data_IF_269603513231
#
_entry.id   IF_269603513231
#
_cell.length_a   1.000
_cell.length_b   1.000
_cell.length_c   1.000
_cell.angle_alpha   90.00
_cell.angle_beta   90.00
_cell.angle_gamma   90.00
#
_symmetry.space_group_name_H-M   'P 1'
#
loop_
_entity.id
_entity.type
_entity.pdbx_description
1 polymer ?
#
# COMPACT_ATOMS: atom_id res chain seq x y z
N UNK A 1 -10.21 8.70 71.21
CA UNK A 1 -10.38 7.24 71.02
C UNK A 1 -10.60 7.44 69.30
N UNK A 2 -10.00 7.92 68.87
CA UNK A 2 -8.87 7.10 67.84
C UNK A 2 -9.60 5.88 66.95
N UNK A 3 -8.98 6.15 65.75
CA UNK A 3 -8.94 5.37 64.35
C UNK A 3 -9.88 4.67 63.86
N UNK A 4 -10.52 5.42 62.36
CA UNK A 4 -9.95 4.62 61.48
C UNK A 4 -10.29 5.49 60.03
N UNK A 5 -9.13 5.95 59.38
CA UNK A 5 -9.57 6.52 57.92
C UNK A 5 -7.72 5.75 57.80
N UNK A 6 -8.14 5.11 56.38
CA UNK A 6 -7.35 4.64 55.63
C UNK A 6 -7.81 3.37 55.13
N UNK A 7 -8.08 3.18 53.53
CA UNK A 7 -7.64 2.40 52.39
C UNK A 7 -8.72 2.43 51.44
N UNK A 8 -9.06 3.12 50.62
CA UNK A 8 -9.83 3.45 49.65
C UNK A 8 -8.48 4.18 48.63
N UNK A 9 -7.33 4.05 47.76
CA UNK A 9 -6.67 4.44 46.69
C UNK A 9 -5.56 3.37 46.06
N UNK A 10 -6.24 2.08 45.27
CA UNK A 10 -5.44 1.50 44.68
C UNK A 10 -5.63 1.18 43.50
N UNK A 11 -6.67 1.09 42.66
CA UNK A 11 -7.63 0.67 41.78
C UNK A 11 -7.83 1.26 40.48
N UNK A 12 -6.84 2.68 40.14
CA UNK A 12 -7.41 2.72 39.19
C UNK A 12 -6.51 2.98 37.77
N UNK A 13 -5.35 2.42 38.04
CA UNK A 13 -4.32 2.89 37.26
C UNK A 13 -4.15 1.44 36.26
N UNK A 14 -4.97 0.03 36.29
CA UNK A 14 -5.02 -1.15 35.94
C UNK A 14 -5.73 -1.13 34.71
N UNK A 15 -6.98 -0.21 35.02
CA UNK A 15 -8.05 0.01 33.84
C UNK A 15 -7.40 0.50 32.84
N UNK A 16 -6.77 1.32 32.87
CA UNK A 16 -5.63 2.66 31.81
C UNK A 16 -4.99 1.87 30.67
N UNK A 17 -4.28 1.26 31.56
CA UNK A 17 -3.37 0.65 30.46
C UNK A 17 -3.84 -0.70 29.69
N UNK A 18 -5.04 -1.76 30.73
CA UNK A 18 -5.39 -2.54 29.36
C UNK A 18 -6.40 -1.46 28.31
N UNK A 19 -7.22 -0.79 28.28
CA UNK A 19 -7.58 0.12 27.46
C UNK A 19 -6.71 0.58 26.58
N UNK A 20 -5.41 1.00 26.92
CA UNK A 20 -4.04 1.70 25.98
C UNK A 20 -3.76 0.11 25.28
N UNK A 21 -3.60 -1.02 25.37
CA UNK A 21 -3.21 -2.36 24.82
C UNK A 21 -4.30 -2.78 24.03
N UNK A 22 -5.84 -2.24 24.21
CA UNK A 22 -6.56 -2.89 23.25
C UNK A 22 -7.04 -2.48 22.05
N UNK A 23 -6.81 -1.08 21.83
CA UNK A 23 -7.03 -0.87 20.63
C UNK A 23 -6.13 -0.83 19.47
N UNK A 24 -4.56 -0.59 19.45
CA UNK A 24 -3.51 -1.59 18.60
C UNK A 24 -3.96 -2.67 18.24
N UNK A 25 -4.46 -3.66 19.31
CA UNK A 25 -5.14 -5.06 18.81
C UNK A 25 -6.21 -5.34 17.85
N UNK A 26 -7.02 -4.62 18.21
CA UNK A 26 -8.29 -4.57 17.69
C UNK A 26 -8.07 -4.00 16.41
N UNK A 27 -7.36 -2.65 15.67
CA UNK A 27 -7.04 -2.16 15.06
C UNK A 27 -6.06 -3.56 14.01
N UNK A 28 -5.17 -3.82 14.28
CA UNK A 28 -4.42 -5.55 13.97
C UNK A 28 -5.18 -6.36 13.29
N UNK A 29 -6.36 -7.06 14.38
CA UNK A 29 -7.56 -7.73 14.09
C UNK A 29 -8.39 -6.90 12.68
N UNK A 30 -8.47 -5.85 12.69
CA UNK A 30 -9.51 -5.15 11.54
C UNK A 30 -8.32 -5.64 9.86
N UNK A 31 -7.06 -5.25 10.15
CA UNK A 31 -6.30 -4.87 9.43
C UNK A 31 -6.14 -6.85 8.77
N UNK A 32 -5.82 -8.07 9.56
CA UNK A 32 -5.99 -9.33 9.31
C UNK A 32 -7.13 -9.61 8.55
N UNK A 33 -8.08 -8.96 8.96
CA UNK A 33 -9.43 -9.40 8.30
C UNK A 33 -9.58 -9.24 7.31
N UNK A 34 -8.87 -8.57 6.43
CA UNK A 34 -8.46 -8.06 5.01
C UNK A 34 -8.08 -9.42 3.99
N UNK A 35 -7.41 -10.29 4.88
CA UNK A 35 -6.71 -11.37 4.33
C UNK A 35 -8.14 -11.91 3.65
N UNK A 36 -7.90 -12.76 2.75
CA UNK A 36 -8.96 -13.93 2.05
C UNK A 36 -9.63 -13.73 0.18
N UNK A 37 -9.89 -14.47 -0.03
CA UNK A 37 -10.07 -15.03 -1.19
C UNK A 37 -11.31 -14.14 -2.05
N UNK A 38 -10.77 -13.16 -2.95
CA UNK A 38 -12.37 -12.28 -3.35
C UNK A 38 -12.05 -11.97 -5.28
N UNK A 39 -13.44 -12.10 -5.51
CA UNK A 39 -13.79 -11.01 -6.68
C UNK A 39 -13.47 -9.57 -6.19
N UNK A 40 -13.22 -9.11 -7.29
CA UNK A 40 -12.40 -7.86 -6.78
C UNK A 40 -13.21 -6.72 -8.21
N UNK A 41 -14.30 -5.59 -7.81
CA UNK A 41 -14.14 -4.92 -8.88
C UNK A 41 -13.94 -3.27 -8.39
N UNK A 42 -13.35 -3.19 -9.35
CA UNK A 42 -12.68 -1.69 -9.97
C UNK A 42 -13.27 -0.95 -10.83
N UNK A 43 -13.65 0.54 -9.78
CA UNK A 43 -13.82 1.48 -10.65
C UNK A 43 -13.53 3.36 -10.11
N UNK A 44 -13.20 3.57 -11.24
CA UNK A 44 -12.82 4.71 -11.17
C UNK A 44 -13.71 5.96 -12.03
N UNK A 45 -14.12 7.12 -11.84
CA UNK A 45 -14.89 8.24 -12.33
C UNK A 45 -14.27 9.16 -12.01
N UNK A 46 -13.88 10.15 -12.91
CA UNK A 46 -13.97 11.90 -12.66
C UNK A 46 -14.92 12.23 -12.51
N UNK A 47 -15.33 12.87 -11.09
CA UNK A 47 -16.64 13.45 -10.49
C UNK A 47 -16.55 15.05 -10.64
N UNK A 48 -15.86 15.62 -10.23
CA UNK A 48 -15.67 17.29 -10.37
C UNK A 48 -14.43 17.44 -11.29
N UNK A 49 -14.72 18.44 -12.40
CA UNK A 49 -13.85 18.99 -12.96
C UNK A 49 -13.25 20.38 -12.89
N UNK A 50 -12.41 20.64 -12.66
CA UNK A 50 -11.44 22.03 -12.06
C UNK A 50 -10.85 22.84 -13.02
N UNK A 51 -10.39 22.41 -14.20
CA UNK A 51 -9.67 22.83 -14.64
C UNK A 51 -10.89 23.61 -15.77
N UNK A 52 -10.40 24.61 -16.34
CA UNK A 52 -11.46 25.33 -17.20
C UNK A 52 -11.15 24.38 -18.63
N UNK A 53 -11.91 24.36 -19.43
CA UNK A 53 -11.86 23.32 -20.79
C UNK A 53 -11.16 21.92 -20.97
N UNK A 54 -11.62 21.68 -19.61
CA UNK A 54 -10.83 20.19 -19.30
C UNK A 54 -12.43 19.14 -19.62
N UNK A 55 -11.97 17.88 -20.66
CA UNK A 55 -13.26 17.32 -20.99
C UNK A 55 -13.06 15.98 -20.12
N UNK A 56 -14.09 15.26 -19.14
CA UNK A 56 -13.89 14.44 -18.20
C UNK A 56 -13.79 12.99 -19.28
N UNK A 57 -12.77 12.22 -18.54
CA UNK A 57 -12.24 11.10 -18.86
C UNK A 57 -13.06 10.07 -18.83
N UNK A 58 -13.59 8.92 -19.70
CA UNK A 58 -14.22 8.10 -19.52
C UNK A 58 -14.33 7.03 -18.24
N UNK A 59 -15.25 6.65 -17.48
CA UNK A 59 -15.10 5.75 -16.17
C UNK A 59 -14.44 4.36 -16.85
N UNK A 60 -13.76 4.16 -15.42
CA UNK A 60 -12.90 2.78 -15.59
C UNK A 60 -13.73 2.09 -14.68
N UNK A 61 -13.53 0.70 -15.44
CA UNK A 61 -14.33 -0.48 -14.42
C UNK A 61 -13.40 -1.68 -15.02
N UNK A 62 -13.37 -2.20 -14.39
CA UNK A 62 -12.37 -3.92 -14.37
C UNK A 62 -12.71 -4.31 -12.88
N UNK A 63 -12.50 -6.21 -13.44
CA UNK A 63 -12.60 -6.58 -12.22
C UNK A 63 -11.33 -7.37 -12.00
N UNK A 64 -11.23 -8.10 -11.14
CA UNK A 64 -10.00 -9.41 -10.83
C UNK A 64 -10.21 -10.71 -10.12
N UNK A 65 -9.78 -11.82 -10.03
CA UNK A 65 -9.90 -12.19 -8.94
C UNK A 65 -8.45 -12.49 -8.22
N UNK A 66 -8.62 -12.31 -6.78
CA UNK A 66 -7.37 -11.91 -5.67
C UNK A 66 -7.10 -12.57 -4.69
N UNK A 67 -6.48 -12.76 -4.32
CA UNK A 67 -6.15 -13.36 -2.86
C UNK A 67 -5.42 -12.64 -2.21
N UNK A 68 -5.51 -12.29 -0.65
CA UNK A 68 -4.59 -11.16 0.08
C UNK A 68 -4.40 -12.48 1.09
N UNK A 69 -2.98 -12.32 1.02
CA UNK A 69 -2.14 -13.46 1.60
C UNK A 69 -1.40 -12.70 3.15
N UNK A 70 -1.36 -12.99 4.48
CA UNK A 70 -0.48 -12.76 5.53
C UNK A 70 0.82 -13.13 5.18
N UNK A 71 1.77 -11.97 5.16
CA UNK A 71 2.99 -12.47 4.83
C UNK A 71 3.89 -11.93 6.28
N UNK A 72 3.85 -10.88 7.12
CA UNK A 72 3.80 -10.75 8.32
C UNK A 72 2.80 -10.26 9.10
N UNK A 73 3.14 -11.03 10.55
CA UNK A 73 2.04 -10.50 11.32
C UNK A 73 3.23 -10.37 12.80
N UNK A 74 2.80 -9.18 13.11
CA UNK A 74 3.91 -8.64 14.46
C UNK A 74 2.20 -7.93 15.01
N UNK A 75 2.98 -7.47 16.71
CA UNK A 75 2.04 -6.57 17.58
C UNK A 75 2.29 -5.32 16.56
N UNK A 76 3.05 -4.40 15.45
CA UNK A 76 3.18 -3.44 15.22
C UNK A 76 3.59 -3.67 13.99
N UNK A 77 3.17 -4.63 13.59
CA UNK A 77 3.25 -4.53 11.54
C UNK A 77 2.81 -5.45 11.22
N UNK A 78 1.88 -5.20 10.20
CA UNK A 78 1.39 -6.54 9.29
C UNK A 78 1.89 -6.20 7.79
N UNK A 79 1.82 -7.02 7.52
CA UNK A 79 2.03 -7.04 5.75
C UNK A 79 1.56 -8.14 5.08
N UNK A 80 0.23 -7.96 4.03
CA UNK A 80 -0.47 -8.20 3.05
C UNK A 80 -0.13 -7.90 1.80
N UNK A 81 0.00 -9.37 1.28
CA UNK A 81 0.41 -9.60 0.09
C UNK A 81 -0.99 -9.93 -1.17
N UNK A 82 -1.15 -9.43 -1.87
CA UNK A 82 -2.24 -9.42 -3.08
C UNK A 82 -1.62 -10.34 -4.15
N UNK A 83 -1.96 -11.49 -4.70
CA UNK A 83 -2.09 -12.26 -5.75
C UNK A 83 -3.37 -12.26 -6.95
N UNK A 84 -2.80 -12.03 -8.02
CA UNK A 84 -4.09 -12.19 -9.03
C UNK A 84 -4.14 -13.67 -9.47
N UNK A 85 -5.23 -14.07 -9.80
CA UNK A 85 -5.15 -15.02 -10.29
C UNK A 85 -6.51 -15.32 -11.85
N UNK A 86 -5.82 -15.29 -12.82
CA UNK A 86 -6.73 -15.91 -14.33
C UNK A 86 -7.40 -17.05 -14.30
N UNK A 87 -8.70 -16.99 -13.45
CA UNK A 87 -9.32 -18.07 -13.52
C UNK A 87 -9.55 -19.31 -14.48
N UNK A 88 -9.08 -18.53 -16.05
CA UNK A 88 -9.09 -19.76 -17.17
C UNK A 88 -7.83 -20.48 -17.42
N UNK A 89 -6.92 -19.56 -17.03
CA UNK A 89 -5.59 -20.01 -17.65
C UNK A 89 -5.12 -20.17 -16.12
N UNK A 90 -5.60 -20.62 -14.56
CA UNK A 90 -4.59 -20.50 -13.99
C UNK A 90 -3.09 -19.68 -13.09
N UNK A 91 -2.81 -18.47 -14.50
CA UNK A 91 -1.82 -17.73 -14.51
C UNK A 91 -2.06 -17.08 -13.39
N UNK A 92 -1.00 -16.94 -12.72
CA UNK A 92 -0.50 -15.75 -10.93
C UNK A 92 -0.04 -14.87 -11.76
N UNK A 93 -0.13 -13.50 -11.49
CA UNK A 93 0.23 -12.63 -11.09
C UNK A 93 0.42 -11.76 -9.75
N UNK A 94 1.85 -11.65 -8.94
CA UNK A 94 2.11 -11.10 -8.08
C UNK A 94 1.58 -9.44 -8.29
N UNK A 95 0.96 -9.08 -7.37
CA UNK A 95 0.07 -7.95 -7.55
C UNK A 95 0.47 -6.76 -6.53
N UNK A 96 -0.09 -6.04 -5.90
CA UNK A 96 0.29 -4.76 -4.87
C UNK A 96 0.58 -5.68 -3.65
N UNK A 97 1.49 -4.96 -2.55
CA UNK A 97 1.60 -5.20 -1.54
C UNK A 97 1.16 -3.91 -0.97
N UNK A 98 0.90 -3.99 0.94
CA UNK A 98 0.14 -3.32 1.62
C UNK A 98 1.25 -3.65 2.92
N UNK A 99 1.87 -2.68 3.39
CA UNK A 99 2.66 -2.54 4.95
C UNK A 99 1.97 -1.90 5.71
N UNK A 100 1.43 -2.31 7.11
CA UNK A 100 0.71 -1.62 8.25
C UNK A 100 1.90 -1.47 9.06
N UNK A 101 2.03 -0.34 9.38
CA UNK A 101 2.65 -0.14 10.61
C UNK A 101 2.43 0.99 11.74
N UNK A 102 1.94 0.50 12.87
CA UNK A 102 1.78 1.01 13.90
C UNK A 102 2.95 1.91 14.74
N UNK A 103 2.50 3.39 14.75
CA UNK A 103 2.83 4.73 15.08
C UNK A 103 3.78 4.39 14.35
N UNK A 104 4.13 4.68 12.91
CA UNK A 104 5.32 4.42 12.20
C UNK A 104 6.31 5.59 12.58
N UNK A 105 7.77 5.91 12.46
CA UNK A 105 8.75 6.93 12.89
C UNK A 105 8.75 7.43 11.59
N UNK A 106 8.51 7.10 10.39
CA UNK A 106 9.01 7.74 9.34
C UNK A 106 7.74 7.05 7.93
N UNK A 107 7.66 7.29 7.25
CA UNK A 107 7.15 7.08 5.60
C UNK A 107 7.92 7.76 4.51
N UNK A 108 8.05 6.65 3.32
CA UNK A 108 8.24 6.98 2.39
C UNK A 108 7.54 8.07 1.59
N UNK A 109 7.41 9.13 0.85
CA UNK A 109 6.25 9.98 0.11
C UNK A 109 6.74 10.58 -1.24
N UNK A 110 6.06 10.33 -2.30
CA UNK A 110 5.93 10.58 -4.12
C UNK A 110 6.30 11.77 -4.06
N UNK A 111 7.92 12.40 -4.27
CA UNK A 111 7.99 13.55 -4.01
C UNK A 111 8.18 14.32 -5.82
N UNK A 112 8.60 13.40 -6.55
CA UNK A 112 8.63 13.87 -8.16
C UNK A 112 8.22 12.41 -9.69
N UNK A 113 8.46 12.57 -10.17
CA UNK A 113 8.60 11.62 -11.50
C UNK A 113 9.43 10.16 -10.90
N UNK A 114 8.91 8.99 -10.62
CA UNK A 114 10.14 8.10 -10.23
C UNK A 114 10.58 8.05 -9.03
N UNK A 115 10.21 8.94 -8.27
CA UNK A 115 11.39 9.76 -7.10
C UNK A 115 10.14 9.38 -5.59
N UNK A 116 10.85 8.69 -4.87
CA UNK A 116 10.17 8.99 -3.54
C UNK A 116 11.27 9.22 -2.02
N UNK A 117 10.91 10.15 -1.64
CA UNK A 117 11.87 10.59 -0.51
C UNK A 117 11.35 10.28 1.06
N UNK A 118 12.39 9.69 1.75
CA UNK A 118 12.04 9.35 3.37
C UNK A 118 12.10 10.69 4.04
N UNK A 119 10.97 10.39 4.54
CA UNK A 119 10.37 11.59 5.40
C UNK A 119 10.09 10.78 7.42
N UNK A 120 10.59 11.78 8.40
CA UNK A 120 10.07 11.46 9.32
C UNK A 120 8.76 12.12 9.57
N UNK A 121 7.69 11.53 10.55
CA UNK A 121 6.70 11.65 10.73
C UNK A 121 6.40 12.29 12.22
N UNK A 122 5.88 13.01 12.72
CA UNK A 122 5.45 13.87 13.66
C UNK A 122 4.45 12.96 14.74
N UNK A 123 5.09 12.78 15.85
CA UNK A 123 4.70 11.72 16.59
C UNK A 123 2.47 12.29 17.23
N UNK A 124 2.80 13.67 16.78
CA UNK A 124 1.61 13.97 16.75
C UNK A 124 0.13 13.59 16.09
N UNK A 125 1.13 13.32 14.79
CA UNK A 125 0.37 12.24 13.57
C UNK A 125 0.06 11.13 13.65
N UNK A 126 1.20 10.17 14.30
CA UNK A 126 1.35 8.69 14.29
C UNK A 126 0.74 7.89 15.82
N UNK A 127 0.69 8.73 16.99
CA UNK A 127 0.64 8.26 18.32
C UNK A 127 -1.25 7.61 17.49
N UNK A 128 -1.51 6.16 18.14
CA UNK A 128 -2.17 6.12 18.32
C UNK A 128 -3.08 5.61 16.64
N UNK A 129 -2.16 5.47 15.29
CA UNK A 129 -2.36 5.39 14.05
C UNK A 129 -1.34 4.77 13.22
N UNK A 130 -1.92 3.83 12.55
CA UNK A 130 -1.58 3.00 11.37
C UNK A 130 -1.22 3.52 10.37
N UNK A 131 0.27 3.37 9.87
CA UNK A 131 0.63 3.76 8.59
C UNK A 131 0.73 2.53 7.64
N UNK A 132 -0.38 2.95 6.24
CA UNK A 132 -0.43 2.12 5.28
C UNK A 132 0.28 2.37 4.56
N UNK A 133 1.60 1.50 3.41
CA UNK A 133 2.68 2.00 2.54
C UNK A 133 1.92 1.02 1.75
N UNK A 134 1.58 0.99 0.55
CA UNK A 134 1.44 0.73 -0.59
C UNK A 134 2.99 0.23 -1.87
N UNK A 135 2.96 -1.04 -2.20
CA UNK A 135 3.86 -1.34 -3.28
C UNK A 135 3.76 -1.70 -4.33
N UNK A 136 4.16 -1.63 -5.35
CA UNK A 136 3.51 -2.31 -7.00
C UNK A 136 4.53 -3.12 -6.73
N UNK A 137 3.74 -4.15 -8.34
CA UNK A 137 3.87 -5.40 -8.13
C UNK A 137 5.86 -6.08 -8.13
N UNK A 138 6.14 -4.91 -8.62
CA UNK A 138 7.64 -5.16 -7.93
C UNK A 138 8.23 -4.79 -6.40
N UNK A 139 7.44 -4.57 -6.12
CA UNK A 139 7.89 -4.18 -4.74
C UNK A 139 8.58 -2.76 -4.37
N UNK A 140 8.68 -2.21 -5.78
CA UNK A 140 8.70 -0.63 -5.71
C UNK A 140 7.79 0.33 -5.17
N UNK A 141 8.32 1.54 -4.02
CA UNK A 141 7.24 2.00 -3.59
C UNK A 141 6.36 2.45 -4.41
N UNK A 142 5.11 3.13 -3.78
CA UNK A 142 4.04 3.52 -4.70
C UNK A 142 3.31 5.09 -3.71
N UNK A 143 3.09 4.75 -2.41
CA UNK A 143 2.41 6.18 -1.82
C UNK A 143 2.08 5.60 -0.59
N UNK A 144 2.16 5.97 0.69
CA UNK A 144 1.40 5.86 2.32
C UNK A 144 0.63 7.26 2.59
N UNK A 145 0.18 6.58 4.02
CA UNK A 145 -1.25 7.31 4.35
C UNK A 145 -1.24 6.78 5.89
N UNK A 146 -1.00 7.76 6.76
CA UNK A 146 -1.10 7.28 8.20
C UNK A 146 -2.78 7.60 8.13
N UNK A 147 -3.26 6.99 9.52
CA UNK A 147 -5.01 7.71 9.97
C UNK A 147 -4.77 6.57 10.95
N UNK A 148 -6.07 6.46 12.02
CA UNK A 148 -6.79 5.84 12.56
C UNK A 148 -7.76 5.13 12.26
N UNK A 149 -7.73 3.78 12.65
CA UNK A 149 -9.07 2.77 12.61
C UNK A 149 -10.39 4.19 13.08
N UNK A 150 -11.35 3.64 13.17
CA UNK A 150 -12.64 3.91 13.25
C UNK A 150 -13.47 3.25 13.49
N UNK A 151 -14.40 3.21 14.41
CA UNK A 151 -15.46 2.20 14.63
C UNK A 151 -17.12 2.56 15.43
N UNK A 152 -16.61 3.63 15.37
CA UNK A 152 -18.65 4.43 15.58
C UNK A 152 -19.61 4.13 15.01
N UNK A 153 -19.56 3.84 13.52
CA UNK A 153 -20.63 3.24 13.04
C UNK A 153 -20.90 1.32 13.07
N UNK A 154 -19.92 0.88 13.32
CA UNK A 154 -19.61 -0.64 13.55
C UNK A 154 -19.37 -1.06 12.43
N UNK A 155 -18.67 -0.87 11.94
CA UNK A 155 -17.87 -1.24 10.61
C UNK A 155 -16.60 -0.59 10.89
N UNK A 156 -15.16 -1.28 11.04
CA UNK A 156 -13.87 -1.02 11.27
C UNK A 156 -13.66 0.12 9.65
N UNK A 157 -13.33 1.09 9.60
CA UNK A 157 -12.82 1.98 8.70
C UNK A 157 -11.75 2.94 9.05
N UNK A 158 -10.63 2.76 8.17
CA UNK A 158 -9.65 3.37 8.28
C UNK A 158 -9.31 4.56 7.40
N UNK A 159 -9.21 5.75 7.64
CA UNK A 159 -9.06 6.59 6.49
C UNK A 159 -8.20 7.38 6.58
N UNK A 160 -7.13 7.85 6.33
CA UNK A 160 -5.10 8.12 5.78
C UNK A 160 -5.29 9.55 5.88
N UNK A 161 -4.45 10.45 6.53
CA UNK A 161 -3.87 11.76 6.02
C UNK A 161 -3.85 11.85 4.13
N UNK A 162 -3.59 13.36 4.08
CA UNK A 162 -3.53 13.63 2.62
C UNK A 162 -1.83 13.26 2.16
N UNK A 163 -2.02 11.95 1.24
CA UNK A 163 -0.25 12.02 0.29
C UNK A 163 -0.62 12.08 -0.85
N UNK A 164 0.69 11.89 -1.43
CA UNK A 164 1.01 12.01 -3.01
C UNK A 164 1.55 10.34 -3.84
N UNK A 165 1.00 10.40 -4.82
CA UNK A 165 1.09 9.03 -5.27
C UNK A 165 1.39 9.34 -7.00
N UNK A 166 2.12 8.37 -7.70
CA UNK A 166 2.20 8.64 -9.28
C UNK A 166 0.74 8.60 -9.85
N UNK A 167 1.15 8.35 -10.88
CA UNK A 167 -0.26 8.38 -11.81
C UNK A 167 -0.38 7.05 -11.60
N UNK A 168 -1.20 6.36 -11.66
CA UNK A 168 -2.06 4.85 -11.78
C UNK A 168 -0.89 4.60 -13.07
N UNK A 169 -0.86 3.18 -13.47
CA UNK A 169 0.14 2.79 -14.63
C UNK A 169 -1.11 2.89 -15.92
N UNK A 170 -2.15 2.18 -15.82
CA UNK A 170 -3.25 2.41 -16.76
C UNK A 170 -2.91 4.48 -17.74
N UNK A 171 -2.80 4.82 -16.94
CA UNK A 171 -2.44 6.79 -17.80
C UNK A 171 -1.03 6.58 -17.51
N UNK A 172 -0.13 6.36 -17.24
CA UNK A 172 1.47 6.52 -17.15
C UNK A 172 1.82 6.57 -18.40
N UNK A 173 1.43 5.88 -19.44
CA UNK A 173 1.87 6.22 -21.23
C UNK A 173 0.63 6.51 -21.49
N UNK A 174 -0.22 7.15 -21.09
CA UNK A 174 -1.38 7.21 -22.04
C UNK A 174 -1.88 8.83 -22.01
N UNK A 175 -1.38 9.40 -20.58
CA UNK A 175 -1.39 10.65 -20.52
C UNK A 175 -0.18 11.28 -19.64
N UNK A 176 -0.44 13.34 -20.48
CA UNK A 176 0.27 13.75 -20.14
C UNK A 176 -0.30 15.34 -19.32
N UNK A 177 -1.14 15.09 -18.87
CA UNK A 177 -1.84 16.87 -18.91
C UNK A 177 -1.67 16.75 -16.76
N UNK A 178 -1.37 15.65 -16.56
CA UNK A 178 -1.07 15.56 -15.41
C UNK A 178 0.51 14.24 -14.67
N UNK A 179 0.91 14.70 -13.59
CA UNK A 179 1.82 13.98 -12.92
C UNK A 179 1.94 13.65 -11.57
N UNK A 180 1.10 13.72 -10.96
CA UNK A 180 0.69 13.62 -9.36
C UNK A 180 -0.76 13.46 -9.26
N UNK A 181 -1.11 12.87 -8.20
CA UNK A 181 -2.02 12.77 -7.46
C UNK A 181 -2.31 13.06 -6.05
N UNK A 182 -2.67 14.00 -5.53
CA UNK A 182 -3.08 13.88 -3.84
C UNK A 182 -4.28 12.90 -3.44
N UNK A 183 -4.28 12.21 -2.97
CA UNK A 183 -4.90 11.44 -2.21
C UNK A 183 -5.44 11.40 -0.67
N UNK A 184 -6.99 10.78 -0.54
CA UNK A 184 -6.73 10.47 0.57
C UNK A 184 -7.56 8.28 0.88
N UNK A 185 -7.81 7.82 1.23
CA UNK A 185 -7.56 6.52 1.25
C UNK A 185 -8.60 6.21 2.24
N UNK A 186 -9.40 5.33 2.06
CA UNK A 186 -10.21 4.95 3.08
C UNK A 186 -10.33 3.33 2.81
N UNK A 187 -10.45 2.42 4.08
CA UNK A 187 -10.22 1.12 3.87
C UNK A 187 -11.62 0.53 4.91
N UNK A 188 -12.62 0.24 4.90
CA UNK A 188 -14.03 0.02 5.04
C UNK A 188 -14.16 -1.88 5.03
N UNK A 189 -14.28 -2.61 6.44
CA UNK A 189 -14.26 -3.36 6.86
C UNK A 189 -16.23 -3.73 6.30
N UNK A 190 -16.80 -4.33 5.45
CA UNK A 190 -17.79 -5.24 5.44
C UNK A 190 -18.23 -6.62 6.10
N UNK A 191 -19.33 -6.92 5.91
CA UNK A 191 -19.85 -8.25 6.04
C UNK A 191 -19.16 -9.48 5.20
N UNK A 192 -19.15 -9.08 4.01
CA UNK A 192 -18.50 -9.99 2.96
C UNK A 192 -17.46 -9.72 2.28
N UNK A 193 -16.80 -8.79 3.23
CA UNK A 193 -15.10 -8.74 2.43
C UNK A 193 -14.86 -7.30 2.99
N UNK A 194 -14.22 -6.31 2.19
CA UNK A 194 -13.45 -5.32 2.19
C UNK A 194 -13.66 -4.08 1.08
N UNK A 195 -13.89 -2.84 1.42
CA UNK A 195 -13.59 -1.91 0.26
C UNK A 195 -12.42 -0.91 0.48
N UNK A 196 -12.00 -0.40 -0.63
CA UNK A 196 -11.23 0.85 -0.89
C UNK A 196 -11.58 1.86 -1.55
N UNK A 197 -11.56 2.60 -0.88
CA UNK A 197 -12.25 3.88 -1.68
C UNK A 197 -11.06 5.20 -1.61
N UNK A 198 -10.87 5.71 -2.59
CA UNK A 198 -9.88 6.84 -2.99
C UNK A 198 -10.48 7.98 -3.46
N UNK A 199 -9.77 9.02 -2.48
CA UNK A 199 -10.46 10.54 -2.89
C UNK A 199 -9.43 10.74 -3.33
N UNK A 200 -9.32 10.97 -4.89
CA UNK A 200 -7.85 11.64 -5.50
C UNK A 200 -8.10 12.81 -6.25
N UNK A 201 -6.81 14.02 -6.26
CA UNK A 201 -7.44 14.74 -7.10
C UNK A 201 -5.73 14.79 -8.27
N UNK A 202 -6.39 14.96 -9.29
CA UNK A 202 -5.26 15.08 -10.37
C UNK A 202 -4.78 16.27 -10.61
N UNK A 203 -3.06 16.27 -10.70
CA UNK A 203 -3.02 17.55 -10.53
C UNK A 203 -1.41 17.61 -11.36
N UNK A 204 -1.33 18.85 -12.17
CA UNK A 204 0.30 18.80 -12.77
C UNK A 204 1.10 19.81 -11.89
N UNK A 205 2.08 19.36 -12.02
CA UNK A 205 2.77 20.16 -10.53
C UNK A 205 4.20 20.42 -11.38
N UNK A 206 4.58 21.69 -11.35
CA UNK A 206 5.42 22.02 -12.48
C UNK A 206 7.09 22.26 -11.21
N UNK A 207 8.05 22.50 -11.88
CA UNK A 207 9.32 22.21 -11.51
C UNK A 207 9.55 24.01 -10.32
N UNK A 208 8.81 24.70 -10.66
CA UNK A 208 8.75 25.96 -9.98
C UNK A 208 8.10 25.56 -8.79
N UNK A 209 7.36 24.22 -8.35
CA UNK A 209 6.13 24.45 -7.45
C UNK A 209 4.92 24.79 -7.46
N UNK A 210 4.74 25.18 -8.42
CA UNK A 210 3.02 25.43 -8.81
C UNK A 210 2.21 24.37 -9.03
N UNK A 211 1.27 24.42 -9.25
CA UNK A 211 0.46 23.41 -9.28
C UNK A 211 -1.09 23.82 -9.75
N UNK A 212 -1.58 23.03 -10.44
CA UNK A 212 -2.78 23.14 -11.32
C UNK A 212 -3.74 21.88 -11.27
N UNK A 213 -4.95 21.53 -10.44
CA UNK A 213 -5.81 20.85 -10.66
C UNK A 213 -6.50 20.77 -11.28
N UNK A 214 -6.41 19.23 -11.93
CA UNK A 214 -7.37 19.34 -13.49
C UNK A 214 -8.69 18.75 -12.99
N UNK A 215 -8.85 17.70 -12.21
CA UNK A 215 -9.62 16.73 -11.93
C UNK A 215 -10.51 16.26 -10.18
N UNK A 216 -11.42 16.15 -9.69
CA UNK A 216 -11.41 14.94 -8.71
C UNK A 216 -11.93 13.47 -9.32
N UNK A 217 -11.29 12.80 -8.80
CA UNK A 217 -11.83 11.22 -8.74
C UNK A 217 -12.04 10.54 -7.88
N UNK A 218 -12.68 9.72 -7.89
CA UNK A 218 -13.24 8.46 -7.09
C UNK A 218 -12.82 7.06 -7.67
N UNK A 219 -12.09 6.64 -6.73
CA UNK A 219 -11.79 5.40 -6.96
C UNK A 219 -12.29 4.26 -5.76
N UNK A 220 -13.14 3.45 -6.10
CA UNK A 220 -13.77 2.50 -5.42
C UNK A 220 -13.26 1.26 -5.66
N UNK A 221 -12.81 0.58 -4.96
CA UNK A 221 -12.47 -1.53 -5.48
C UNK A 221 -13.35 -1.72 -3.60
N UNK A 222 -14.37 -3.02 -4.32
CA UNK A 222 -15.10 -3.51 -4.10
C UNK A 222 -14.26 -4.96 -4.07
N UNK A 223 -13.79 -5.98 -2.20
CA UNK A 223 -13.55 -7.04 -2.33
C UNK A 223 -13.96 -7.95 -1.77
N UNK A 224 -15.49 -8.50 -2.67
CA UNK A 224 -15.97 -9.26 -2.28
C UNK A 224 -15.29 -11.05 -1.59
N UNK A 225 -15.76 -11.43 -0.73
CA UNK A 225 -15.24 -12.73 -0.68
C UNK A 225 -15.75 -14.00 -1.42
N UNK A 226 -15.29 -14.93 -1.94
CA UNK A 226 -15.95 -15.73 -2.71
C UNK A 226 -15.46 -17.36 -2.62
N UNK A 227 -15.96 -18.34 -2.96
CA UNK A 227 -15.74 -19.92 -2.58
C UNK A 227 -15.80 -20.47 -4.50
N UNK A 228 -16.08 -19.82 -5.32
CA UNK A 228 -15.77 -19.36 -6.95
C UNK A 228 -15.14 -19.99 -7.49
N UNK A 229 -13.94 -19.33 -6.78
CA UNK A 229 -12.79 -19.16 -8.01
C UNK A 229 -11.56 -19.87 -7.21
N UNK A 230 -10.68 -20.96 -8.10
CA UNK A 230 -9.52 -21.83 -7.45
C UNK A 230 -8.44 -20.79 -7.22
N UNK A 231 -8.19 -20.03 -6.15
CA UNK A 231 -6.90 -20.23 -5.82
C UNK A 231 -5.80 -20.94 -5.31
N UNK A 232 -5.66 -22.13 -5.58
CA UNK A 232 -4.80 -23.38 -5.60
C UNK A 232 -3.51 -22.68 -6.29
N UNK A 233 -3.81 -22.21 -7.36
CA UNK A 233 -2.30 -21.62 -8.16
C UNK A 233 -1.72 -20.92 -7.31
N UNK A 234 -2.29 -20.01 -6.64
CA UNK A 234 -1.81 -18.51 -6.04
C UNK A 234 -0.78 -19.05 -5.03
N UNK A 235 -1.54 -19.80 -4.07
CA UNK A 235 -0.75 -20.53 -2.47
C UNK A 235 0.43 -21.51 -3.69
N UNK A 236 0.23 -22.18 -4.74
CA UNK A 236 1.48 -22.31 -5.02
C UNK A 236 2.55 -21.91 -5.82
N UNK A 237 1.82 -20.68 -6.22
CA UNK A 237 3.27 -19.84 -6.94
C UNK A 237 3.66 -18.75 -5.54
N UNK A 238 3.11 -18.36 -4.76
CA UNK A 238 3.40 -17.93 -3.47
C UNK A 238 4.70 -18.61 -2.76
N UNK A 239 3.61 -20.21 -2.22
CA UNK A 239 4.87 -21.39 -1.25
C UNK A 239 6.38 -21.72 -2.17
N UNK A 240 6.45 -21.42 -4.02
CA UNK A 240 7.66 -21.38 -4.50
C UNK A 240 8.37 -20.16 -4.40
N UNK A 241 7.74 -18.81 -4.56
CA UNK A 241 8.71 -17.65 -4.46
C UNK A 241 8.41 -16.52 -3.32
N UNK A 242 8.24 -17.00 -2.45
CA UNK A 242 7.97 -15.76 -0.79
C UNK A 242 9.56 -16.28 -0.58
N UNK A 243 10.33 -16.39 -0.80
CA UNK A 243 11.51 -16.74 -0.25
C UNK A 243 12.43 -15.70 -1.06
N UNK A 244 12.47 -15.62 -1.93
CA UNK A 244 12.97 -14.60 -3.62
C UNK A 244 11.98 -13.08 -3.16
N UNK A 245 10.42 -13.36 -3.38
CA UNK A 245 10.30 -11.94 -2.94
C UNK A 245 10.73 -11.40 -1.49
N UNK A 246 11.18 -12.03 -0.58
CA UNK A 246 11.48 -11.73 0.79
C UNK A 246 12.76 -11.18 -0.07
N UNK A 247 13.45 -11.78 -0.32
CA UNK A 247 15.02 -11.16 -0.49
C UNK A 247 15.00 -9.47 -1.39
N UNK A 248 13.85 -9.35 -2.44
CA UNK A 248 13.41 -8.20 -3.34
C UNK A 248 13.20 -7.08 -2.18
N UNK A 249 12.21 -7.47 -1.19
CA UNK A 249 11.89 -6.41 -0.01
C UNK A 249 13.18 -5.93 0.64
N UNK A 250 13.65 -7.04 1.24
CA UNK A 250 14.87 -6.26 1.99
C UNK A 250 15.66 -5.25 1.07
N UNK A 251 15.86 -5.56 -0.29
CA UNK A 251 16.78 -4.67 -0.95
C UNK A 251 16.01 -3.19 -0.76
N UNK A 252 14.59 -3.54 -1.52
CA UNK A 252 14.16 -2.06 -0.79
C UNK A 252 14.43 -1.46 0.23
N UNK A 253 13.77 -2.27 1.26
CA UNK A 253 14.07 -1.79 2.67
C UNK A 253 15.18 -0.88 3.15
N UNK A 254 16.21 -1.10 2.11
CA UNK A 254 17.92 -0.72 2.72
C UNK A 254 17.06 0.37 1.60
N UNK A 255 16.77 1.26 0.78
CA UNK A 255 16.89 2.12 0.26
C UNK A 255 15.62 3.15 1.22
N UNK A 256 14.40 2.45 1.39
CA UNK A 256 13.27 2.90 2.10
C UNK A 256 13.43 3.59 3.68
N UNK A 257 14.39 2.43 3.76
CA UNK A 257 14.87 2.14 5.29
C UNK A 257 15.22 3.92 5.96
N UNK A 258 16.27 4.42 4.80
CA UNK A 258 16.79 5.64 4.72
C UNK A 258 16.78 6.95 4.20
N UNK A 259 17.25 8.15 4.39
CA UNK A 259 17.39 9.46 3.98
C UNK A 259 18.58 9.14 2.67
N UNK A 260 18.36 10.03 1.24
CA UNK A 260 17.20 10.37 1.16
C UNK A 260 16.28 10.04 0.54
N UNK A 261 16.28 8.48 0.29
CA UNK A 261 15.48 7.57 -0.62
C UNK A 261 15.61 7.28 -1.58
N UNK A 262 14.78 7.16 -2.60
CA UNK A 262 15.16 5.96 -3.63
C UNK A 262 14.08 6.88 -4.73
N UNK A 263 14.80 6.41 -5.96
CA UNK A 263 14.65 6.90 -7.52
C UNK A 263 14.57 6.18 -8.05
N UNK A 264 13.97 5.48 -9.39
CA UNK A 264 13.81 4.58 -10.27
C UNK A 264 14.23 5.37 -11.46
N UNK A 265 14.87 4.52 -12.44
CA UNK A 265 14.84 4.60 -13.65
C UNK A 265 13.70 4.05 -14.17
N UNK A 266 12.79 4.62 -14.77
CA UNK A 266 11.49 3.97 -15.82
C UNK A 266 11.57 2.48 -16.94
N UNK A 267 12.72 2.97 -17.59
CA UNK A 267 13.25 2.07 -18.31
C UNK A 267 14.35 1.67 -18.97
N UNK A 268 15.42 0.79 -19.34
CA UNK A 268 16.33 0.32 -19.55
C UNK A 268 16.30 -0.02 -20.91
N UNK A 269 16.76 0.08 -21.99
CA UNK A 269 16.64 -0.89 -23.34
C UNK A 269 15.22 -1.20 -23.28
N UNK A 270 14.33 -0.54 -23.22
CA UNK A 270 12.89 -0.68 -23.79
C UNK A 270 12.24 -1.17 -22.53
N UNK A 271 12.94 -2.35 -21.84
CA UNK A 271 12.42 -2.97 -20.36
C UNK A 271 12.11 -1.95 -19.15
N UNK A 272 11.34 -2.47 -18.61
CA UNK A 272 10.91 -2.42 -17.34
C UNK A 272 11.37 -3.13 -16.16
N UNK A 273 11.99 -2.54 -14.75
CA UNK A 273 12.28 -3.19 -13.32
C UNK A 273 11.81 -4.45 -13.39
N UNK A 274 9.90 -4.63 -13.62
CA UNK A 274 9.60 -6.05 -13.21
C UNK A 274 9.22 -6.96 -13.93
N UNK A 275 9.83 -7.11 -15.56
CA UNK A 275 10.14 -7.88 -16.64
C UNK A 275 11.50 -8.95 -16.09
N UNK A 276 12.82 -8.30 -15.32
CA UNK A 276 13.80 -9.37 -14.81
C UNK A 276 13.40 -9.60 -13.54
N UNK A 277 12.71 -9.19 -12.74
CA UNK A 277 11.89 -9.86 -11.66
C UNK A 277 11.08 -10.85 -11.72
N UNK A 278 10.28 -10.89 -12.54
CA UNK A 278 8.71 -11.84 -12.29
C UNK A 278 9.69 -12.68 -13.29
N UNK A 279 10.86 -12.96 -14.45
CA UNK A 279 11.59 -13.77 -15.27
C UNK A 279 12.27 -14.67 -13.70
N UNK A 280 13.01 -14.00 -13.04
CA UNK A 280 13.34 -14.92 -11.92
C UNK A 280 12.28 -15.24 -10.70
N UNK A 281 11.81 -14.63 -10.47
CA UNK A 281 10.18 -15.62 -9.59
C UNK A 281 9.95 -16.98 -10.98
N UNK A 282 9.19 -16.33 -11.98
CA UNK A 282 8.82 -17.78 -13.03
C UNK A 282 10.15 -19.14 -13.00
N UNK A 283 11.32 -18.07 -13.06
CA UNK A 283 12.61 -19.33 -12.66
C UNK A 283 12.46 -20.35 -11.95
N UNK A 284 12.37 -19.83 -10.91
CA UNK A 284 11.89 -20.56 -9.43
C UNK A 284 10.52 -21.43 -9.50
N UNK A 285 9.98 -21.28 -10.36
CA UNK A 285 8.40 -22.01 -10.59
C UNK A 285 8.77 -23.11 -10.93
N UNK A 286 9.95 -22.94 -12.35
CA UNK A 286 10.55 -24.12 -12.76
C UNK A 286 11.57 -24.97 -12.34
N UNK A 287 11.63 -24.55 -10.76
CA UNK A 287 12.48 -25.56 -10.00
C UNK A 287 14.24 -25.03 -10.44
N UNK A 288 14.52 -23.92 -11.46
CA UNK A 288 15.30 -23.09 -11.26
C UNK A 288 16.14 -22.50 -10.18
N UNK A 289 17.02 -22.52 -9.75
CA UNK A 289 17.75 -20.90 -8.71
C UNK A 289 17.97 -19.83 -9.29
N UNK A 290 17.75 -19.30 -7.96
CA UNK A 290 17.66 -17.26 -8.48
C UNK A 290 18.95 -16.73 -6.74
N UNK A 291 19.87 -16.60 -7.25
CA UNK A 291 21.15 -16.15 -5.98
C UNK A 291 20.82 -14.73 -6.06
N UNK A 292 21.70 -14.13 -4.78
CA UNK A 292 21.69 -12.60 -4.61
C UNK A 292 21.87 -12.18 -5.25
N UNK A 293 23.33 -12.23 -6.15
CA UNK A 293 24.11 -11.59 -6.90
C UNK A 293 23.08 -11.15 -8.58
N UNK A 294 22.21 -12.37 -8.96
CA UNK A 294 21.19 -11.70 -10.02
C UNK A 294 20.16 -10.84 -9.48
N UNK A 295 19.52 -10.77 -8.19
CA UNK A 295 18.38 -10.00 -7.63
C UNK A 295 19.39 -8.01 -7.80
N UNK A 296 20.70 -8.43 -7.27
CA UNK A 296 21.41 -7.11 -6.58
C UNK A 296 21.61 -6.45 -8.22
N UNK A 297 21.73 -7.53 -9.09
CA UNK A 297 22.16 -6.99 -10.79
C UNK A 297 21.26 -5.82 -11.17
N UNK A 298 19.67 -6.45 -10.71
CA UNK A 298 18.70 -5.85 -11.34
C UNK A 298 18.75 -4.66 -10.42
N UNK A 299 18.47 -4.12 -9.33
CA UNK A 299 18.55 -3.27 -8.43
C UNK A 299 19.97 -2.38 -9.05
N UNK A 300 21.00 -2.63 -9.05
CA UNK A 300 22.20 -1.56 -10.05
C UNK A 300 21.74 -1.54 -11.07
N UNK A 301 20.96 -1.60 -11.73
CA UNK A 301 20.63 -1.05 -13.21
C UNK A 301 19.07 -0.11 -12.88
N UNK A 302 17.93 -0.35 -12.38
CA UNK A 302 17.10 0.44 -12.29
C UNK A 302 16.94 1.61 -11.04
N UNK A 303 17.79 1.11 -9.46
CA UNK A 303 17.26 2.22 -8.42
C UNK A 303 18.67 2.65 -8.51
N UNK A 304 18.35 3.79 -7.62
CA UNK A 304 19.43 4.46 -7.28
C UNK A 304 18.69 5.60 -6.12
N UNK A 305 19.70 6.06 -5.58
CA UNK A 305 19.44 7.19 -4.19
C UNK A 305 18.96 8.34 -4.91
N UNK A 306 17.56 8.64 -4.23
CA UNK A 306 16.75 10.18 -4.75
C UNK A 306 18.24 11.33 -4.55
N UNK A 307 18.17 12.08 -5.53
CA UNK A 307 18.56 13.47 -5.44
C UNK A 307 18.19 13.67 -3.83
N UNK A 308 19.04 14.65 -3.19
CA UNK A 308 19.26 15.25 -1.91
C UNK A 308 18.06 16.40 -1.92
N UNK A 309 17.40 16.85 -1.30
CA UNK A 309 16.23 17.87 -1.32
C UNK A 309 16.64 19.28 -1.40
N UNK A 310 16.72 20.05 -2.64
CA UNK A 310 17.18 21.77 -2.46
C UNK A 310 16.19 22.06 -1.63
#
# INVERSE_FOLDING_TARGET
MKRLLITALLLAGSGLAQAQDAEPQRDRASILAMQGEYIVDFAFDETVLLKPGYERAPAMRSGANEVVIVVEDSPRKVVLQHLLVDAKSGHVTKHWRQDWIYEAAQRFEFSADQTWTVRPLPAALTRGAWTQCVYEVSDAPRYCGTGRWDYADGHPTWTSDLSWRPLPRREYTKRSDYNALSVVNRHTLTPNGWTHEQFNTKLLRQADGSQQAIAREFGFNDYAKTGEVDFKPAYAYWKATQGYWAKVRARWDRFLGQAPGVRLKTKLDGMAMIVPLFTQAESLQQGKTVDDAQIDAVFAQWVEPAPAAR
#
